data_IF_735775176401
#
_entry.id   IF_735775176401
#
_cell.length_a   1.000
_cell.length_b   1.000
_cell.length_c   1.000
_cell.angle_alpha   90.00
_cell.angle_beta   90.00
_cell.angle_gamma   90.00
#
_symmetry.space_group_name_H-M   'P 1'
#
loop_
_entity.id
_entity.type
_entity.pdbx_description
1 polymer ?
#
# COMPACT_ATOMS: atom_id res chain seq x y z
N UNK A 1 -62.18 23.63 -42.16
CA UNK A 1 -60.83 23.76 -42.37
C UNK A 1 -60.37 24.62 -41.13
N UNK A 2 -59.44 24.30 -40.35
CA UNK A 2 -59.17 24.51 -39.35
C UNK A 2 -59.90 24.83 -37.89
N UNK A 3 -59.67 23.03 -38.01
CA UNK A 3 -59.59 21.80 -36.34
C UNK A 3 -59.25 21.01 -36.26
N UNK A 4 -58.34 20.76 -37.07
CA UNK A 4 -56.93 19.37 -37.16
C UNK A 4 -55.79 19.34 -37.05
N UNK A 5 -55.17 20.57 -36.49
CA UNK A 5 -54.07 21.03 -36.49
C UNK A 5 -53.95 21.55 -35.26
N UNK A 6 -53.23 21.02 -34.66
CA UNK A 6 -52.89 21.30 -32.99
C UNK A 6 -52.52 19.86 -32.06
N UNK A 7 -53.47 19.09 -32.01
CA UNK A 7 -53.39 17.97 -30.88
C UNK A 7 -52.69 17.07 -31.11
N UNK A 8 -51.71 16.54 -32.79
CA UNK A 8 -50.70 15.96 -32.94
C UNK A 8 -49.27 16.29 -32.83
N UNK A 9 -49.02 17.46 -31.78
CA UNK A 9 -47.90 18.09 -31.35
C UNK A 9 -47.25 17.39 -29.94
N UNK A 10 -47.83 16.95 -29.30
CA UNK A 10 -47.79 16.79 -27.73
C UNK A 10 -47.48 15.05 -27.29
N UNK A 11 -47.66 14.16 -28.57
CA UNK A 11 -47.38 12.70 -28.59
C UNK A 11 -46.02 12.27 -29.39
N UNK A 12 -44.75 13.48 -29.33
CA UNK A 12 -43.84 12.96 -29.84
C UNK A 12 -42.21 13.55 -29.45
N UNK A 13 -42.24 13.77 -28.25
CA UNK A 13 -40.96 14.27 -27.57
C UNK A 13 -41.08 13.44 -25.95
N UNK A 14 -41.28 12.53 -25.82
CA UNK A 14 -41.27 11.57 -24.68
C UNK A 14 -40.25 10.20 -25.15
N UNK A 15 -39.11 10.28 -25.43
CA UNK A 15 -37.85 9.77 -25.92
C UNK A 15 -37.30 9.91 -24.13
N UNK A 16 -37.59 8.60 -23.48
CA UNK A 16 -36.58 9.08 -22.22
C UNK A 16 -35.41 8.65 -22.87
N UNK A 17 -34.76 9.62 -22.49
CA UNK A 17 -33.20 9.73 -22.37
C UNK A 17 -32.88 8.54 -21.30
N UNK A 18 -32.27 7.28 -22.07
CA UNK A 18 -31.89 6.07 -21.00
C UNK A 18 -30.24 6.69 -21.10
N UNK A 19 -30.30 7.96 -20.18
CA UNK A 19 -28.95 7.80 -19.77
C UNK A 19 -27.98 7.03 -19.08
N UNK A 20 -27.28 5.88 -20.14
CA UNK A 20 -26.12 4.67 -19.56
C UNK A 20 -25.32 5.49 -18.18
N UNK A 21 -25.84 5.82 -17.24
CA UNK A 21 -24.94 5.79 -16.30
C UNK A 21 -24.31 4.46 -16.00
N UNK A 22 -22.86 4.02 -16.44
CA UNK A 22 -22.14 3.06 -16.45
C UNK A 22 -22.05 2.62 -14.94
N UNK A 23 -22.79 1.70 -14.11
CA UNK A 23 -22.55 1.74 -13.18
C UNK A 23 -20.86 1.14 -13.08
N UNK A 24 -20.36 1.40 -12.22
CA UNK A 24 -18.69 0.50 -11.93
C UNK A 24 -19.31 -0.90 -11.22
N UNK A 25 -18.88 -2.11 -11.66
CA UNK A 25 -19.54 -2.84 -11.47
C UNK A 25 -18.96 -3.32 -9.60
N UNK A 26 -19.47 -3.07 -8.64
CA UNK A 26 -19.40 -3.03 -7.48
C UNK A 26 -19.25 -4.34 -7.28
N UNK A 27 -19.61 -5.46 -7.58
CA UNK A 27 -19.57 -7.24 -7.62
C UNK A 27 -18.12 -7.68 -8.05
N UNK A 28 -17.49 -7.49 -8.59
CA UNK A 28 -16.44 -8.44 -9.09
C UNK A 28 -15.01 -8.70 -8.12
N UNK A 29 -15.17 -9.99 -7.58
CA UNK A 29 -14.20 -9.76 -6.36
C UNK A 29 -12.26 -9.14 -7.08
N UNK A 30 -12.03 -7.74 -6.48
CA UNK A 30 -10.93 -7.62 -7.38
C UNK A 30 -9.73 -8.50 -6.65
N UNK A 31 -8.81 -8.80 -8.28
CA UNK A 31 -7.74 -9.85 -8.10
C UNK A 31 -6.70 -9.18 -6.95
N UNK A 32 -6.54 -10.22 -6.15
CA UNK A 32 -5.33 -9.61 -5.29
C UNK A 32 -4.10 -9.09 -5.43
N UNK A 33 -3.57 -8.09 -5.00
CA UNK A 33 -2.64 -7.35 -5.17
C UNK A 33 -1.05 -8.13 -5.32
N UNK A 34 -1.17 -8.97 -4.86
CA UNK A 34 0.23 -9.52 -4.63
C UNK A 34 0.27 -11.47 -4.43
N UNK A 35 1.26 -11.74 -5.17
CA UNK A 35 1.19 -13.55 -5.07
C UNK A 35 1.20 -14.02 -3.68
N UNK A 36 1.36 -12.97 -2.78
CA UNK A 36 1.42 -13.61 -1.52
C UNK A 36 -0.06 -13.66 -0.76
N UNK A 37 -0.75 -12.41 -1.34
CA UNK A 37 -2.67 -12.19 -0.59
C UNK A 37 -3.29 -13.36 -1.80
N UNK A 38 -2.70 -13.84 -2.94
CA UNK A 38 -3.35 -14.21 -4.28
C UNK A 38 -3.27 -15.80 -3.66
N UNK A 39 -2.31 -16.20 -2.73
CA UNK A 39 -1.93 -17.58 -2.28
C UNK A 39 -2.93 -17.44 -0.77
N UNK A 40 -2.64 -16.92 0.30
CA UNK A 40 -3.26 -16.58 1.27
C UNK A 40 -4.67 -16.91 1.17
N UNK A 41 -5.64 -16.12 0.07
CA UNK A 41 -6.89 -16.60 -0.36
C UNK A 41 -7.61 -17.80 -1.39
N UNK A 42 -6.13 -18.48 -1.13
CA UNK A 42 -6.94 -19.59 -1.49
C UNK A 42 -7.62 -20.50 -0.42
N UNK A 43 -9.06 -20.97 -0.48
CA UNK A 43 -10.08 -21.56 0.66
C UNK A 43 -9.76 -22.82 0.36
N UNK A 44 -10.10 -23.70 1.37
CA UNK A 44 -9.62 -25.54 1.19
C UNK A 44 -8.41 -25.91 1.11
N UNK A 45 -7.70 -25.48 1.16
CA UNK A 45 -5.97 -25.65 1.01
C UNK A 45 -5.02 -25.66 2.61
N UNK A 46 -4.55 -26.71 3.27
CA UNK A 46 -3.38 -26.86 4.26
C UNK A 46 -2.11 -25.51 3.65
N UNK A 47 -2.20 -24.35 4.62
CA UNK A 47 -0.87 -23.92 4.00
C UNK A 47 0.01 -24.05 5.04
N UNK A 48 1.53 -23.95 4.54
CA UNK A 48 2.17 -24.06 5.79
C UNK A 48 2.60 -21.89 5.72
N UNK A 49 3.03 -21.59 6.81
CA UNK A 49 3.53 -20.00 7.03
C UNK A 49 4.67 -20.07 8.05
N UNK A 50 6.03 -20.00 7.17
CA UNK A 50 7.44 -19.58 8.53
C UNK A 50 7.21 -18.29 8.25
N UNK A 51 6.85 -17.37 9.65
CA UNK A 51 7.61 -15.97 9.61
C UNK A 51 8.92 -16.10 10.13
N UNK A 52 9.15 -15.19 9.69
CA UNK A 52 10.90 -14.51 10.46
C UNK A 52 10.79 -12.81 10.54
N UNK A 53 10.60 -12.80 11.97
CA UNK A 53 11.13 -11.90 12.46
C UNK A 53 12.24 -10.74 12.14
N UNK A 54 12.32 -9.90 11.22
CA UNK A 54 13.10 -8.86 10.70
C UNK A 54 13.59 -7.66 12.06
N UNK A 55 12.62 -6.76 12.34
CA UNK A 55 12.36 -5.89 13.04
C UNK A 55 11.63 -5.38 13.00
N UNK A 56 11.81 -3.73 14.37
CA UNK A 56 10.82 -2.86 14.06
C UNK A 56 11.44 -1.60 14.23
N UNK A 57 10.56 -0.69 13.58
CA UNK A 57 11.45 0.91 13.82
C UNK A 57 9.70 1.82 14.61
N UNK A 58 9.84 2.28 15.62
CA UNK A 58 8.84 3.28 16.45
C UNK A 58 9.06 4.65 15.66
N UNK A 59 7.74 5.12 16.36
CA UNK A 59 7.15 5.92 15.53
C UNK A 59 6.61 7.28 16.59
N UNK A 60 6.41 8.48 16.23
CA UNK A 60 5.74 9.27 16.89
C UNK A 60 4.32 8.59 17.38
N UNK A 61 3.68 9.47 18.87
CA UNK A 61 2.79 8.99 18.75
C UNK A 61 2.62 7.90 19.27
N UNK A 62 2.97 6.72 19.38
CA UNK A 62 3.11 5.57 20.04
C UNK A 62 3.01 4.62 18.71
N UNK A 63 3.21 5.49 17.51
CA UNK A 63 2.84 4.24 16.23
C UNK A 63 4.19 3.48 15.98
N UNK A 64 4.03 2.42 15.80
CA UNK A 64 5.08 1.56 14.67
C UNK A 64 4.84 0.82 13.49
N UNK A 65 6.04 0.34 12.93
CA UNK A 65 5.85 -0.70 11.63
C UNK A 65 7.16 -1.86 12.10
N UNK A 66 6.18 -2.77 11.74
CA UNK A 66 7.01 -4.32 11.77
C UNK A 66 7.02 -4.61 10.66
N UNK A 67 8.00 -5.56 10.58
CA UNK A 67 8.49 -6.51 9.08
C UNK A 67 8.81 -7.56 9.51
N UNK A 68 8.42 -8.58 8.98
CA UNK A 68 8.29 -10.28 8.45
C UNK A 68 8.91 -10.57 7.36
N UNK A 69 9.90 -11.37 7.18
CA UNK A 69 10.12 -12.22 6.35
C UNK A 69 8.83 -12.98 6.43
N UNK A 70 8.13 -13.66 5.53
CA UNK A 70 7.07 -14.25 5.15
C UNK A 70 7.22 -15.70 3.86
N UNK A 71 7.79 -16.86 4.16
CA UNK A 71 7.47 -17.81 2.91
C UNK A 71 6.15 -18.70 3.20
N UNK A 72 5.55 -19.14 2.22
CA UNK A 72 4.33 -19.82 2.15
C UNK A 72 4.47 -20.64 1.25
N UNK A 73 3.59 -22.32 1.62
CA UNK A 73 3.84 -22.96 0.50
C UNK A 73 2.40 -24.32 1.00
N UNK A 74 2.34 -25.20 0.30
CA UNK A 74 1.48 -26.31 0.55
C UNK A 74 2.53 -27.61 1.27
N UNK A 75 1.81 -28.67 1.89
CA UNK A 75 2.86 -29.54 2.29
C UNK A 75 3.12 -30.46 1.20
N UNK A 76 4.35 -30.66 0.46
CA UNK A 76 4.64 -31.89 -0.31
C UNK A 76 5.16 -30.94 -1.87
N UNK A 77 5.17 -29.72 -1.35
CA UNK A 77 5.38 -28.15 -2.75
C UNK A 77 5.65 -27.47 -2.34
N UNK A 78 7.04 -28.12 -1.22
CA UNK A 78 8.41 -26.86 -0.89
C UNK A 78 8.85 -26.34 -2.04
N UNK A 79 8.74 -26.99 -3.43
CA UNK A 79 9.64 -26.03 -4.45
C UNK A 79 8.60 -24.88 -5.33
N UNK A 80 7.83 -24.52 -4.82
CA UNK A 80 6.44 -23.55 -5.22
C UNK A 80 6.43 -22.64 -4.60
N UNK A 81 7.07 -23.12 -3.24
CA UNK A 81 6.59 -21.53 -1.99
C UNK A 81 6.87 -20.42 -2.55
N UNK A 82 5.81 -19.54 -1.81
CA UNK A 82 6.50 -18.01 -2.43
C UNK A 82 6.77 -17.34 -0.82
N UNK A 83 7.60 -16.58 -1.56
CA UNK A 83 8.49 -15.51 -0.98
C UNK A 83 8.25 -13.84 -0.24
N UNK A 84 7.94 -13.23 0.36
CA UNK A 84 8.02 -11.93 0.31
C UNK A 84 7.80 -11.12 1.80
N UNK A 85 7.75 -9.65 1.89
CA UNK A 85 7.08 -9.37 3.38
C UNK A 85 6.22 -9.08 3.94
N UNK A 86 5.92 -9.32 4.73
CA UNK A 86 4.56 -8.98 5.51
C UNK A 86 5.15 -7.21 6.66
N UNK A 87 4.69 -6.02 6.59
CA UNK A 87 4.81 -5.31 7.04
C UNK A 87 3.40 -4.83 7.85
N UNK A 88 3.83 -4.55 9.29
CA UNK A 88 2.66 -4.01 10.04
C UNK A 88 2.71 -2.63 10.00
N UNK A 89 1.44 -1.78 10.41
CA UNK A 89 1.75 -0.28 10.69
C UNK A 89 0.61 -0.85 12.00
N UNK A 90 0.82 -0.31 13.41
CA UNK A 90 0.34 0.02 14.78
C UNK A 90 0.17 1.78 14.68
N UNK A 91 -0.98 2.39 14.59
CA UNK A 91 -1.00 3.55 14.82
C UNK A 91 -1.30 3.69 16.15
N UNK A 92 -0.76 4.74 17.24
CA UNK A 92 -1.14 4.65 18.35
C UNK A 92 -1.84 5.93 18.62
N UNK A 93 -2.34 5.97 19.97
CA UNK A 93 -3.33 7.15 20.65
C UNK A 93 -4.15 6.37 21.16
N UNK A 94 -5.79 7.24 21.26
CA UNK A 94 -6.91 6.45 21.45
C UNK A 94 -7.86 5.71 21.16
N UNK A 95 -7.82 5.84 19.56
CA UNK A 95 -8.01 4.42 19.02
C UNK A 95 -7.05 4.09 17.82
N UNK A 96 -6.34 2.55 18.75
CA UNK A 96 -5.36 1.93 18.21
C UNK A 96 -6.09 1.60 16.83
N UNK A 97 -5.41 1.38 15.58
CA UNK A 97 -5.41 0.98 14.32
C UNK A 97 -4.24 -0.09 13.93
N UNK A 98 -4.31 -0.74 13.16
CA UNK A 98 -3.37 -1.95 12.64
C UNK A 98 -3.70 -2.28 11.55
N UNK A 99 -3.11 -1.90 9.99
CA UNK A 99 -2.92 -2.71 9.15
C UNK A 99 -1.94 -3.58 8.31
N UNK A 100 -1.80 -4.18 7.72
CA UNK A 100 -0.95 -5.15 7.23
C UNK A 100 -1.25 -5.06 5.90
N UNK A 101 0.31 -5.00 5.39
CA UNK A 101 0.62 -5.12 3.63
C UNK A 101 1.16 -6.54 3.42
N UNK A 102 1.25 -6.54 2.25
CA UNK A 102 2.46 -7.47 1.57
C UNK A 102 3.10 -7.26 0.33
N UNK A 103 4.44 -7.32 -0.05
CA UNK A 103 5.27 -7.07 -0.91
C UNK A 103 5.37 -8.73 -1.19
N UNK A 104 5.87 -8.74 -2.38
CA UNK A 104 6.18 -9.77 -3.34
C UNK A 104 7.65 -8.93 -3.25
N UNK A 105 8.81 -10.60 -3.99
CA UNK A 105 10.26 -10.28 -4.04
C UNK A 105 10.76 -9.28 -4.53
N UNK A 106 10.28 -9.12 -5.22
CA UNK A 106 10.05 -7.50 -6.90
C UNK A 106 10.31 -6.27 -5.85
N UNK A 107 8.92 -6.06 -5.10
CA UNK A 107 8.65 -5.45 -4.83
C UNK A 107 9.35 -4.57 -3.09
N UNK A 108 10.73 -6.03 -3.01
CA UNK A 108 11.32 -5.22 -1.57
C UNK A 108 12.62 -5.11 -2.06
N UNK A 109 12.82 -5.28 -3.33
CA UNK A 109 14.24 -4.88 -4.30
C UNK A 109 13.74 -3.39 -4.40
N UNK A 110 12.66 -2.93 -5.23
CA UNK A 110 12.12 -0.98 -5.29
C UNK A 110 12.02 -0.70 -4.17
N UNK A 111 11.41 -1.31 -3.09
CA UNK A 111 11.49 -0.60 -1.93
C UNK A 111 12.90 -0.01 -1.67
N UNK A 112 13.63 -1.05 -1.11
CA UNK A 112 15.33 -0.99 -0.94
C UNK A 112 16.06 0.38 -1.57
N UNK A 113 16.11 0.36 -2.98
CA UNK A 113 16.03 1.51 -3.71
C UNK A 113 15.52 2.55 -3.75
N UNK A 114 13.87 2.74 -3.52
CA UNK A 114 12.95 4.12 -3.18
C UNK A 114 13.85 4.67 -2.07
N UNK A 115 14.09 3.95 -0.70
CA UNK A 115 14.91 4.15 0.79
C UNK A 115 16.08 4.92 0.38
N UNK A 116 16.77 4.73 -0.24
CA UNK A 116 18.11 4.75 -0.65
C UNK A 116 18.03 6.06 -1.37
N UNK A 117 16.79 6.61 -2.18
CA UNK A 117 16.91 7.13 -3.20
C UNK A 117 16.36 8.59 -2.24
N UNK A 118 15.38 8.13 -1.30
CA UNK A 118 14.86 9.24 -0.63
C UNK A 118 15.91 9.80 0.77
N UNK A 119 17.00 9.07 1.04
CA UNK A 119 17.80 9.71 2.12
C UNK A 119 18.39 10.66 1.05
N UNK A 120 19.06 10.05 -0.27
CA UNK A 120 19.96 11.53 -0.70
C UNK A 120 19.44 12.44 -1.33
N UNK A 121 17.89 12.13 -1.96
CA UNK A 121 17.40 13.42 -2.10
C UNK A 121 16.71 14.14 -0.65
N UNK A 122 16.93 13.89 0.48
CA UNK A 122 16.36 14.26 1.77
C UNK A 122 17.64 14.98 2.09
N UNK A 123 18.72 14.55 2.27
CA UNK A 123 20.30 15.46 2.65
C UNK A 123 20.47 16.36 1.18
N UNK A 124 19.97 16.54 -0.02
CA UNK A 124 20.07 17.47 -0.80
C UNK A 124 19.33 18.70 -0.60
N UNK A 125 18.37 18.53 -0.04
CA UNK A 125 16.83 19.65 0.33
C UNK A 125 17.35 20.12 2.06
N UNK A 126 17.93 19.62 2.40
CA UNK A 126 17.94 20.34 3.66
C UNK A 126 18.21 21.57 3.89
N UNK A 127 19.34 22.61 2.86
CA UNK A 127 19.20 24.15 2.48
C UNK A 127 18.56 24.91 2.23
N UNK A 128 17.38 23.54 0.99
CA UNK A 128 16.33 24.00 0.28
C UNK A 128 14.98 24.61 0.61
N UNK A 129 14.57 25.62 0.54
CA UNK A 129 13.28 25.73 0.97
C UNK A 129 12.44 25.40 -0.05
N UNK A 130 11.24 24.39 0.55
CA UNK A 130 10.16 23.96 -0.16
C UNK A 130 9.04 24.38 -0.04
N UNK A 131 8.07 24.56 -0.48
CA UNK A 131 5.92 24.67 -0.98
C UNK A 131 6.28 23.41 -0.37
N UNK A 132 4.79 22.93 -0.07
CA UNK A 132 4.80 21.59 0.41
C UNK A 132 4.66 20.45 -0.76
N UNK A 133 5.78 19.56 -0.60
CA UNK A 133 6.54 18.39 -1.46
C UNK A 133 6.35 17.52 -0.98
N UNK A 134 5.87 16.36 -1.32
CA UNK A 134 6.00 14.61 -0.57
C UNK A 134 7.04 13.88 -1.42
N UNK A 135 7.56 13.28 -1.13
CA UNK A 135 7.85 12.15 -1.85
C UNK A 135 7.60 10.85 -1.22
N UNK A 136 6.81 10.10 -2.46
CA UNK A 136 6.13 8.67 -1.56
C UNK A 136 6.62 7.96 -2.33
N UNK A 137 7.03 6.57 -1.48
CA UNK A 137 6.91 5.06 -2.82
C UNK A 137 5.93 4.45 -2.50
N UNK A 138 5.06 3.77 -3.36
CA UNK A 138 3.91 3.04 -3.30
C UNK A 138 4.13 1.77 -4.10
N UNK A 139 3.72 0.82 -2.87
CA UNK A 139 3.65 -1.21 -3.22
C UNK A 139 1.87 -0.94 -3.80
N UNK A 140 2.29 -2.09 -4.35
CA UNK A 140 0.24 -2.99 -5.19
C UNK A 140 -0.44 -3.20 -4.06
N UNK A 141 -0.16 -3.62 -2.90
CA UNK A 141 -1.03 -3.76 -1.47
C UNK A 141 -0.81 -2.38 -0.38
N UNK A 142 -1.51 -1.33 -0.97
CA UNK A 142 -1.42 0.12 -0.30
C UNK A 142 -0.45 0.32 1.06
N UNK A 143 0.85 0.00 0.47
CA UNK A 143 1.51 0.15 1.58
C UNK A 143 2.54 1.53 0.92
N UNK A 144 2.82 2.41 1.60
CA UNK A 144 3.56 3.79 1.41
C UNK A 144 4.42 4.15 2.31
N UNK A 145 5.64 4.51 1.66
CA UNK A 145 6.65 4.87 2.51
C UNK A 145 7.11 6.30 1.91
N UNK A 146 7.25 7.60 2.60
CA UNK A 146 8.09 8.74 2.45
C UNK A 146 8.23 9.40 2.78
N UNK A 147 8.54 10.89 2.30
CA UNK A 147 9.07 12.19 3.54
C UNK A 147 8.16 13.00 2.72
N UNK A 148 7.96 14.23 3.41
CA UNK A 148 7.53 15.47 2.83
C UNK A 148 8.33 16.59 3.34
N UNK A 149 8.25 17.72 2.97
CA UNK A 149 8.78 18.86 3.40
C UNK A 149 8.26 20.30 2.95
N UNK A 150 8.06 20.92 4.51
CA UNK A 150 7.46 22.43 4.45
C UNK A 150 8.92 23.07 4.52
N UNK A 151 8.91 24.18 3.90
CA UNK A 151 10.01 25.27 4.22
C UNK A 151 11.52 24.38 3.89
N UNK A 152 11.85 24.41 5.33
CA UNK A 152 13.37 23.86 5.83
C UNK A 152 12.81 22.14 6.50
N UNK A 153 11.47 22.15 6.92
CA UNK A 153 11.56 21.08 7.65
C UNK A 153 10.91 19.53 7.46
N UNK A 154 11.88 18.91 7.03
CA UNK A 154 10.68 17.31 6.57
C UNK A 154 10.86 16.20 7.77
N UNK A 155 9.89 15.57 7.13
CA UNK A 155 8.90 14.68 8.02
C UNK A 155 8.48 13.35 7.76
N UNK A 156 9.12 12.36 7.86
CA UNK A 156 9.56 11.18 6.96
C UNK A 156 8.19 10.15 7.73
N UNK A 157 6.95 9.52 7.19
CA UNK A 157 6.13 8.69 7.00
C UNK A 157 6.23 7.15 6.54
N UNK A 158 5.23 6.53 7.18
CA UNK A 158 4.70 5.25 6.05
C UNK A 158 2.67 5.32 6.63
N UNK A 159 2.51 4.37 5.42
CA UNK A 159 0.72 4.65 5.54
C UNK A 159 0.34 2.92 4.89
N UNK A 160 -0.29 2.14 5.69
CA UNK A 160 -1.02 0.98 4.99
C UNK A 160 -2.70 0.83 4.79
N UNK A 161 -2.50 0.96 3.64
CA UNK A 161 -4.71 0.57 3.56
C UNK A 161 -4.84 1.78 2.84
N UNK A 162 -6.60 1.42 2.28
CA UNK A 162 -6.90 2.59 1.81
C UNK A 162 -7.61 3.15 2.56
N UNK A 163 -8.71 2.73 2.96
CA UNK A 163 -9.83 2.98 4.05
C UNK A 163 -8.98 2.68 5.59
N UNK A 164 -9.55 3.47 6.48
CA UNK A 164 -8.73 2.92 8.11
C UNK A 164 -7.53 3.20 8.12
N UNK A 165 -7.08 4.17 7.00
CA UNK A 165 -5.41 3.96 6.90
C UNK A 165 -4.55 3.98 8.16
N UNK A 166 -3.90 2.73 8.15
CA UNK A 166 -2.69 2.82 10.39
C UNK A 166 -1.61 3.72 9.36
N UNK A 167 -1.05 4.59 10.27
CA UNK A 167 -0.25 6.02 10.20
C UNK A 167 0.89 5.63 10.60
N UNK A 168 2.27 5.76 10.72
CA UNK A 168 3.58 6.04 11.37
C UNK A 168 4.34 7.09 11.10
N UNK A 169 4.09 8.30 11.56
CA UNK A 169 5.16 9.12 11.22
C UNK A 169 6.51 8.87 12.19
N UNK A 170 7.44 8.79 11.72
CA UNK A 170 8.81 8.49 12.26
C UNK A 170 9.20 9.57 13.34
N UNK A 171 10.62 9.46 13.91
CA UNK A 171 11.43 10.23 14.90
C UNK A 171 11.73 11.38 13.90
N UNK A 172 12.82 10.54 12.63
CA UNK A 172 13.92 11.10 12.20
C UNK A 172 13.91 10.75 10.92
N UNK A 173 14.80 11.82 9.77
CA UNK A 173 14.81 10.87 7.91
C UNK A 173 15.50 9.88 8.57
N UNK A 174 16.38 9.49 9.72
CA UNK A 174 17.52 8.91 9.36
C UNK A 174 16.59 7.13 9.38
N UNK A 175 15.43 6.84 10.02
CA UNK A 175 14.40 5.91 10.20
C UNK A 175 14.00 5.40 9.02
N UNK A 176 14.18 6.18 7.94
CA UNK A 176 14.01 5.41 6.49
C UNK A 176 15.35 4.38 6.58
N UNK A 177 16.66 4.77 6.79
CA UNK A 177 17.62 3.91 6.32
C UNK A 177 17.35 3.00 7.22
N UNK A 178 16.95 2.82 8.46
CA UNK A 178 16.27 2.07 9.88
C UNK A 178 15.28 0.72 9.03
N UNK A 179 14.54 1.36 8.38
CA UNK A 179 13.49 0.81 7.44
C UNK A 179 14.32 -0.04 6.33
N UNK A 180 14.82 0.49 5.81
CA UNK A 180 16.14 0.05 4.24
C UNK A 180 16.81 -1.27 4.56
N UNK A 181 17.31 -1.17 6.19
CA UNK A 181 18.34 -2.21 6.73
C UNK A 181 17.63 -3.24 7.12
N UNK A 182 16.57 -2.90 7.39
CA UNK A 182 15.49 -4.15 7.83
C UNK A 182 14.86 -4.97 6.59
N UNK A 183 14.59 -3.99 5.43
CA UNK A 183 14.46 -4.64 4.39
C UNK A 183 15.15 -5.34 3.57
N UNK A 184 16.55 -4.79 3.81
CA UNK A 184 18.24 -5.72 2.82
C UNK A 184 18.35 -6.62 3.39
N UNK A 185 17.86 -7.17 4.91
CA UNK A 185 18.06 -8.24 5.72
C UNK A 185 17.16 -9.10 5.70
N UNK A 186 15.78 -9.05 5.07
CA UNK A 186 14.71 -9.62 4.55
C UNK A 186 14.93 -10.23 3.36
N UNK A 187 15.41 -8.89 1.96
CA UNK A 187 15.82 -9.57 0.95
C UNK A 187 16.47 -10.39 0.90
N UNK A 188 17.73 -10.56 1.77
CA UNK A 188 19.10 -11.21 1.79
C UNK A 188 18.70 -12.88 2.46
N UNK A 189 17.25 -12.72 3.50
CA UNK A 189 16.86 -13.85 4.09
C UNK A 189 16.13 -15.05 3.28
N UNK A 190 15.14 -14.16 2.45
CA UNK A 190 14.15 -14.77 1.52
C UNK A 190 15.29 -15.11 0.08
N UNK A 191 16.28 -14.72 -0.06
CA UNK A 191 17.14 -15.31 -1.12
C UNK A 191 17.38 -16.58 -0.86
N UNK A 192 18.10 -16.28 0.09
CA UNK A 192 18.81 -17.73 1.15
C UNK A 192 17.84 -18.83 1.40
N UNK A 193 16.16 -18.39 1.21
CA UNK A 193 15.76 -19.85 1.34
C UNK A 193 14.89 -20.33 0.64
#
# INVERSE_FOLDING_TARGET
>A
MKKFLIIVLCALVLLPMIASAQGENEGEPKEPPTKLEAFLAKKGNLIVKDFYKLGEVAGRYGSKIEFSALVIYEPGQESQRIRGLKIDITEGGKYERSNTSFLDLEEIESLSKALEYMGDLSAKWQNIKKEYTEVVFSTKDDFNIGFYQIGSEQVSFSTIGYIGKATCFFFSMQDLNSVKTIADKGLKLLNEK
#
